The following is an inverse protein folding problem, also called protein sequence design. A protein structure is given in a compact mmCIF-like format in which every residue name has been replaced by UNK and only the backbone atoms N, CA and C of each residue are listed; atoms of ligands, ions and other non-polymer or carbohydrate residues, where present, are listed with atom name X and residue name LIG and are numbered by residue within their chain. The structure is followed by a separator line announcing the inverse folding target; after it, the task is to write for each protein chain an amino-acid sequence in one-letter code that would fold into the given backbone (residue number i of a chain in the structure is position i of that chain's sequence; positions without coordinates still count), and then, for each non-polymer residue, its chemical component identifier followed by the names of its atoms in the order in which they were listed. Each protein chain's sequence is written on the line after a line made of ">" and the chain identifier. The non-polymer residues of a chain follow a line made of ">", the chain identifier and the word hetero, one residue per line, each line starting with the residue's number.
data_IF_290941909955
#
_entry.id   IF_290941909955
#
_cell.length_a   1.000
_cell.length_b   1.000
_cell.length_c   1.000
_cell.angle_alpha   90.00
_cell.angle_beta   90.00
_cell.angle_gamma   90.00
#
_symmetry.space_group_name_H-M   'P 1'
#
loop_
_entity.id
_entity.type
_entity.pdbx_description
1 polymer ?
#
# COMPACT_ATOMS: atom_id res chain seq x y z
N UNK A 1 8.02 44.16 -52.69
CA UNK A 1 9.09 42.84 -53.18
C UNK A 1 8.04 41.62 -52.08
N UNK A 2 7.69 40.92 -51.94
CA UNK A 2 7.03 40.19 -51.06
C UNK A 2 8.05 39.04 -50.92
N UNK A 3 7.62 38.42 -49.38
CA UNK A 3 8.15 37.27 -49.11
C UNK A 3 9.91 36.73 -48.80
N UNK A 4 10.14 37.11 -47.26
CA UNK A 4 11.31 36.08 -46.97
C UNK A 4 11.86 35.69 -45.89
N UNK A 5 10.74 37.17 -44.83
CA UNK A 5 11.28 37.03 -43.19
C UNK A 5 10.00 36.41 -42.06
N UNK A 6 9.67 35.27 -42.88
CA UNK A 6 9.09 34.42 -41.59
C UNK A 6 8.94 33.25 -41.55
N UNK A 7 11.06 32.81 -42.11
CA UNK A 7 11.46 31.75 -42.33
C UNK A 7 12.92 31.85 -41.10
N UNK A 8 12.55 32.49 -39.83
CA UNK A 8 13.83 32.24 -38.92
C UNK A 8 12.87 31.74 -38.00
N UNK A 9 11.83 31.35 -37.30
CA UNK A 9 11.07 30.84 -36.30
C UNK A 9 10.34 29.69 -36.44
N UNK A 10 10.81 28.72 -37.33
CA UNK A 10 10.32 27.39 -36.88
C UNK A 10 11.71 26.44 -37.33
N UNK A 11 12.98 26.68 -36.54
CA UNK A 11 13.73 25.85 -36.67
C UNK A 11 14.51 25.43 -34.95
N UNK A 12 14.12 25.59 -33.90
CA UNK A 12 14.22 25.74 -32.62
C UNK A 12 13.20 24.41 -31.49
N UNK A 13 12.79 23.76 -32.46
CA UNK A 13 11.79 22.21 -31.81
C UNK A 13 11.82 21.49 -32.48
N UNK A 14 12.91 20.50 -32.28
CA UNK A 14 12.83 19.35 -31.97
C UNK A 14 14.42 19.19 -31.63
N UNK A 15 14.43 17.99 -31.08
CA UNK A 15 15.74 17.40 -30.22
C UNK A 15 15.65 17.65 -28.27
N UNK A 16 14.50 17.56 -27.85
CA UNK A 16 14.70 16.97 -25.94
C UNK A 16 13.92 15.66 -26.55
N UNK A 17 14.65 14.60 -27.31
CA UNK A 17 14.28 13.39 -26.83
C UNK A 17 14.58 13.00 -25.33
N UNK A 18 13.22 12.66 -24.57
CA UNK A 18 13.62 12.32 -23.36
C UNK A 18 14.39 10.68 -23.96
N UNK A 19 15.93 10.55 -23.64
CA UNK A 19 16.72 9.45 -23.43
C UNK A 19 15.69 8.48 -22.59
N UNK A 20 14.86 7.57 -22.71
CA UNK A 20 14.48 7.16 -21.61
C UNK A 20 15.33 5.62 -21.52
N UNK A 21 16.18 5.65 -20.38
CA UNK A 21 16.80 4.80 -20.24
C UNK A 21 15.94 3.95 -19.63
N UNK A 22 15.45 2.82 -20.62
CA UNK A 22 14.47 1.67 -20.31
C UNK A 22 16.01 0.98 -19.65
N UNK A 23 16.10 0.75 -18.38
CA UNK A 23 17.20 -0.21 -17.67
C UNK A 23 16.37 -1.42 -17.98
N UNK A 24 16.96 -2.47 -18.66
CA UNK A 24 16.20 -3.97 -18.71
C UNK A 24 16.56 -4.93 -17.62
N UNK A 25 15.93 -5.17 -16.68
CA UNK A 25 16.53 -5.69 -15.37
C UNK A 25 17.12 -7.44 -15.85
N UNK A 26 18.40 -7.62 -14.84
CA UNK A 26 18.32 -8.82 -15.03
C UNK A 26 17.86 -9.86 -14.54
N UNK A 27 18.46 -11.18 -15.33
CA UNK A 27 17.93 -12.64 -15.03
C UNK A 27 17.35 -12.71 -13.42
N UNK A 28 18.88 -12.26 -12.61
CA UNK A 28 18.70 -12.01 -11.38
C UNK A 28 17.68 -11.83 -10.78
N UNK A 29 17.36 -10.13 -10.68
CA UNK A 29 16.18 -8.95 -10.92
C UNK A 29 15.25 -9.48 -10.69
N UNK A 30 15.08 -10.10 -11.97
CA UNK A 30 13.19 -10.79 -12.82
C UNK A 30 13.12 -12.03 -11.87
N UNK A 31 14.33 -12.82 -11.63
CA UNK A 31 14.09 -14.22 -10.31
C UNK A 31 13.41 -13.87 -9.29
N UNK A 32 14.42 -12.49 -8.57
CA UNK A 32 13.47 -12.12 -7.28
C UNK A 32 12.35 -11.05 -6.73
N UNK A 33 11.71 -10.78 -8.76
CA UNK A 33 10.89 -10.11 -8.38
C UNK A 33 9.26 -11.51 -8.46
N UNK A 34 9.94 -12.00 -9.02
CA UNK A 34 8.83 -13.13 -9.68
C UNK A 34 9.11 -14.28 -8.05
N UNK A 35 9.96 -14.38 -7.61
CA UNK A 35 9.84 -14.59 -6.26
C UNK A 35 9.42 -14.12 -4.82
N UNK A 36 9.43 -12.23 -4.57
CA UNK A 36 9.55 -11.63 -3.74
C UNK A 36 7.71 -12.16 -3.24
N UNK A 37 7.63 -12.89 -2.29
CA UNK A 37 6.75 -12.83 -1.03
C UNK A 37 6.55 -11.44 -0.50
N UNK A 38 5.41 -10.52 -1.24
CA UNK A 38 4.86 -9.58 -1.01
C UNK A 38 3.41 -9.27 0.18
N UNK A 39 3.53 -8.47 0.99
CA UNK A 39 2.80 -9.07 2.05
C UNK A 39 1.30 -8.24 1.58
N UNK A 40 1.22 -7.60 1.33
CA UNK A 40 0.16 -7.53 -0.16
C UNK A 40 0.30 -7.75 -1.60
N UNK A 41 -0.33 -8.54 -2.38
CA UNK A 41 -0.81 -8.48 -3.86
C UNK A 41 -1.33 -7.06 -4.26
N UNK A 42 -1.09 -7.09 -5.16
CA UNK A 42 -1.79 -5.67 -5.94
C UNK A 42 -3.69 -5.62 -5.96
N UNK A 43 -3.65 -7.12 -6.19
CA UNK A 43 -5.87 -7.41 -5.79
C UNK A 43 -5.35 -7.42 -4.46
N UNK A 44 -5.05 -7.67 -3.85
CA UNK A 44 -4.96 -7.10 -2.45
C UNK A 44 -5.16 -6.16 -1.89
N UNK A 45 -4.60 -5.04 -2.19
CA UNK A 45 -4.48 -3.65 -2.10
C UNK A 45 -5.53 -2.80 -2.92
N UNK A 46 -5.63 -3.33 -3.65
CA UNK A 46 -7.54 -2.75 -4.48
C UNK A 46 -8.62 -2.59 -3.88
N UNK A 47 -8.38 -4.62 -3.24
CA UNK A 47 -9.16 -4.85 -2.52
C UNK A 47 -9.84 -3.82 -1.21
N UNK A 48 -8.43 -4.09 -0.75
CA UNK A 48 -8.72 -2.81 1.08
C UNK A 48 -9.07 -1.98 0.57
N UNK A 49 -8.86 -1.30 -0.31
CA UNK A 49 -9.55 0.52 -0.51
C UNK A 49 -10.62 0.36 -1.22
N UNK A 50 -11.36 -0.41 -1.61
CA UNK A 50 -12.71 -1.10 -2.04
C UNK A 50 -13.31 -1.45 -0.97
N UNK A 51 -13.15 -2.29 -0.25
CA UNK A 51 -13.84 -3.21 1.08
C UNK A 51 -13.88 -1.85 2.23
N UNK A 52 -12.28 -1.07 2.39
CA UNK A 52 -12.43 -0.42 3.21
C UNK A 52 -13.34 0.97 3.12
N UNK A 53 -13.83 1.51 1.94
CA UNK A 53 -14.52 2.41 1.35
C UNK A 53 -16.16 2.34 2.15
N UNK A 54 -15.91 0.91 1.25
CA UNK A 54 -17.62 0.54 1.42
C UNK A 54 -17.92 0.31 2.97
N UNK A 55 -17.13 -0.13 3.60
CA UNK A 55 -17.44 -0.55 5.02
C UNK A 55 -17.15 0.81 6.08
N UNK A 56 -16.43 1.48 5.73
CA UNK A 56 -16.56 2.72 6.39
C UNK A 56 -17.65 3.54 6.57
N UNK A 57 -17.98 4.01 5.15
CA UNK A 57 -19.21 4.78 4.89
C UNK A 57 -20.83 4.15 5.71
N UNK A 58 -20.75 2.90 6.34
CA UNK A 58 -21.59 1.98 6.97
C UNK A 58 -21.39 2.53 8.82
N UNK A 59 -19.88 2.75 9.37
CA UNK A 59 -20.16 3.58 10.19
C UNK A 59 -20.63 4.49 10.47
N UNK A 60 -20.69 5.57 9.73
CA UNK A 60 -21.36 6.97 9.73
C UNK A 60 -20.88 7.68 10.58
N UNK A 61 -19.20 7.42 10.56
CA UNK A 61 -18.44 8.64 11.60
C UNK A 61 -18.31 9.83 11.33
N UNK A 62 -18.25 10.77 11.85
CA UNK A 62 -17.89 12.33 11.77
C UNK A 62 -16.51 12.30 10.62
N UNK A 63 -16.87 13.59 9.92
CA UNK A 63 -15.73 13.59 8.79
C UNK A 63 -14.63 13.63 9.68
N UNK A 64 -13.87 14.34 10.89
CA UNK A 64 -13.05 14.50 11.88
C UNK A 64 -12.85 13.02 11.72
N UNK A 65 -13.37 12.18 12.50
CA UNK A 65 -13.17 10.85 13.33
C UNK A 65 -12.85 9.63 11.55
N UNK A 66 -13.74 10.22 10.67
CA UNK A 66 -13.49 9.28 9.58
C UNK A 66 -11.87 9.42 8.77
N UNK A 67 -11.37 11.09 9.05
CA UNK A 67 -9.79 11.33 8.48
C UNK A 67 -9.02 10.24 9.34
N UNK A 68 -9.24 10.81 10.55
CA UNK A 68 -8.17 10.33 11.87
C UNK A 68 -8.16 8.54 11.81
N UNK A 69 -9.68 7.95 11.11
CA UNK A 69 -9.35 6.45 11.46
C UNK A 69 -8.66 5.83 10.44
N UNK A 70 -9.07 6.68 9.29
CA UNK A 70 -8.40 6.47 7.73
C UNK A 70 -6.39 7.37 7.94
N UNK A 71 -5.87 8.06 8.39
CA UNK A 71 -4.62 7.66 8.57
C UNK A 71 -4.08 7.10 9.33
N UNK A 72 -5.25 6.47 10.10
CA UNK A 72 -4.51 5.62 11.53
C UNK A 72 -4.17 3.92 10.12
N UNK A 73 -5.48 3.78 9.58
CA UNK A 73 -5.37 2.44 9.40
C UNK A 73 -4.47 2.59 8.05
N UNK A 74 -4.47 3.68 7.23
CA UNK A 74 -2.86 3.45 6.09
C UNK A 74 -1.90 3.71 6.41
N UNK A 75 -1.66 4.46 7.74
CA UNK A 75 -0.56 4.55 7.94
C UNK A 75 0.46 2.75 8.64
N UNK A 76 -0.75 1.85 8.99
CA UNK A 76 -0.43 0.89 9.47
C UNK A 76 -0.61 -0.05 8.39
N UNK A 77 -1.47 -0.21 7.10
CA UNK A 77 -1.03 -0.65 5.95
C UNK A 77 0.36 -0.58 5.47
N UNK A 78 0.38 0.89 5.22
CA UNK A 78 1.65 1.12 4.59
C UNK A 78 2.80 0.24 5.71
N UNK A 79 2.93 0.43 6.93
CA UNK A 79 3.72 0.26 7.68
C UNK A 79 4.14 -1.38 7.26
N UNK A 80 3.23 -2.37 7.53
CA UNK A 80 3.13 -3.64 7.48
C UNK A 80 3.79 -3.84 6.34
N UNK A 81 3.25 -3.05 5.00
CA UNK A 81 3.63 -3.51 3.74
C UNK A 81 5.58 -3.48 3.12
N UNK A 82 5.85 -3.11 4.11
CA UNK A 82 7.24 -2.93 4.24
C UNK A 82 8.23 -3.93 4.77
N UNK A 83 7.48 -4.91 5.52
CA UNK A 83 7.98 -5.89 6.53
C UNK A 83 9.13 -7.14 5.59
N UNK A 84 8.67 -7.04 4.61
CA UNK A 84 9.48 -8.22 3.06
C UNK A 84 9.86 -7.30 2.32
N UNK A 85 10.00 -5.97 2.46
CA UNK A 85 10.63 -5.59 1.78
C UNK A 85 12.17 -5.33 1.74
N UNK A 86 12.93 -6.42 1.25
CA UNK A 86 14.25 -6.42 1.14
C UNK A 86 15.59 -5.24 0.81
N UNK A 87 15.00 -3.89 0.25
CA UNK A 87 15.19 -2.93 -0.31
C UNK A 87 15.45 -1.96 1.25
N UNK A 88 14.89 -2.20 2.08
CA UNK A 88 15.37 -1.61 3.36
C UNK A 88 15.98 -2.37 4.32
N UNK A 89 17.37 -3.08 4.04
CA UNK A 89 18.39 -3.41 4.58
C UNK A 89 17.72 -4.50 5.97
N UNK A 90 16.70 -5.14 5.56
CA UNK A 90 16.27 -5.75 6.81
C UNK A 90 15.92 -6.99 6.24
N UNK A 91 16.61 -8.20 6.62
CA UNK A 91 16.36 -9.73 5.80
C UNK A 91 15.57 -10.64 7.53
N UNK A 92 14.62 -9.93 7.88
CA UNK A 92 13.54 -10.30 8.59
C UNK A 92 13.35 -11.93 8.12
N UNK A 93 13.27 -12.64 9.27
CA UNK A 93 12.62 -14.07 9.07
C UNK A 93 10.77 -13.90 9.42
N UNK A 94 10.46 -15.17 9.14
CA UNK A 94 8.61 -15.18 8.74
C UNK A 94 8.45 -14.81 10.29
N UNK A 95 9.07 -15.77 11.20
CA UNK A 95 8.50 -15.44 12.52
C UNK A 95 8.61 -14.06 12.96
N UNK A 96 10.16 -13.16 12.89
CA UNK A 96 9.53 -12.11 13.13
C UNK A 96 8.93 -11.19 11.99
N UNK A 97 8.66 -11.13 10.68
CA UNK A 97 7.39 -10.39 10.35
C UNK A 97 6.74 -10.63 10.76
N UNK A 98 5.87 -11.79 11.51
CA UNK A 98 4.37 -12.28 11.94
C UNK A 98 4.57 -11.72 13.38
N UNK A 99 5.58 -11.56 14.13
CA UNK A 99 5.61 -10.93 15.56
C UNK A 99 5.32 -9.45 15.09
N UNK A 100 6.06 -8.84 14.27
CA UNK A 100 6.14 -7.08 13.65
C UNK A 100 4.65 -7.26 13.41
N UNK A 101 3.81 -8.25 12.45
CA UNK A 101 2.25 -7.88 11.72
C UNK A 101 1.31 -7.74 13.34
N UNK A 102 1.78 -8.73 14.17
CA UNK A 102 0.72 -8.70 15.34
C UNK A 102 0.99 -7.69 16.38
N UNK A 103 1.96 -7.43 16.30
CA UNK A 103 2.66 -6.15 17.26
C UNK A 103 1.66 -4.94 16.61
N UNK A 104 1.64 -4.49 15.79
CA UNK A 104 1.28 -3.80 14.81
C UNK A 104 -0.27 -3.11 14.89
N UNK A 105 -0.49 -4.64 14.83
CA UNK A 105 -2.05 -4.67 14.48
C UNK A 105 -2.57 -4.27 15.93
N UNK A 106 -2.20 -4.99 17.21
CA UNK A 106 -2.49 -4.73 18.53
C UNK A 106 -2.64 -2.50 18.34
N UNK A 107 -1.50 -2.66 18.13
CA UNK A 107 -1.52 -1.12 18.52
C UNK A 107 -2.11 0.11 17.88
N UNK A 108 -2.28 -0.58 16.24
CA UNK A 108 -3.49 0.02 15.55
C UNK A 108 -4.89 0.20 16.36
N UNK A 109 -4.77 -0.91 16.39
CA UNK A 109 -6.22 -1.44 17.03
C UNK A 109 -7.04 -0.12 18.86
N UNK A 110 -5.44 -0.33 19.28
CA UNK A 110 -5.74 0.47 20.71
C UNK A 110 -5.99 1.69 19.84
N UNK A 111 -5.59 2.24 18.72
CA UNK A 111 -5.72 3.94 18.59
C UNK A 111 -6.66 4.00 18.12
N UNK A 112 -7.67 2.66 16.94
CA UNK A 112 -8.69 3.19 16.48
C UNK A 112 -9.47 3.18 17.66
N UNK A 113 -9.82 1.91 18.56
CA UNK A 113 -10.77 1.84 19.54
C UNK A 113 -11.31 3.19 20.09
N UNK A 114 -10.32 4.39 20.26
CA UNK A 114 -10.49 5.51 20.97
C UNK A 114 -11.15 6.56 19.72
N UNK A 115 -11.47 6.31 18.92
CA UNK A 115 -12.19 7.18 17.63
C UNK A 115 -13.56 6.38 17.68
N UNK A 116 -13.78 4.73 17.74
CA UNK A 116 -14.70 4.23 17.55
C UNK A 116 -15.69 3.95 18.70
N UNK A 117 -16.95 3.77 18.79
CA UNK A 117 -18.26 3.39 19.39
C UNK A 117 -18.14 1.68 19.68
N UNK A 118 -18.23 0.84 20.46
CA UNK A 118 -18.21 -0.16 20.87
C UNK A 118 -18.39 -1.17 19.15
N UNK A 119 -19.72 -0.73 18.64
CA UNK A 119 -20.30 -1.31 17.49
C UNK A 119 -19.16 -0.98 16.50
N UNK A 120 -18.95 0.37 16.21
CA UNK A 120 -18.14 0.38 15.06
C UNK A 120 -16.88 -0.32 14.98
N UNK A 121 -16.57 -0.58 15.88
CA UNK A 121 -15.09 -0.92 16.70
C UNK A 121 -15.13 -2.43 16.25
N UNK A 122 -16.14 -2.70 16.64
CA UNK A 122 -16.72 -4.79 16.29
C UNK A 122 -16.48 -4.52 14.82
N UNK A 123 -17.37 -3.76 13.97
CA UNK A 123 -17.45 -3.77 12.40
C UNK A 123 -15.82 -3.70 12.03
N UNK A 124 -14.72 -2.70 12.62
CA UNK A 124 -13.08 -2.45 12.06
C UNK A 124 -12.58 -4.20 12.61
N UNK A 125 -12.82 -4.48 13.24
CA UNK A 125 -12.85 -5.95 13.57
C UNK A 125 -12.62 -6.74 12.77
N UNK A 126 -13.96 -6.90 12.45
CA UNK A 126 -14.48 -8.27 11.24
C UNK A 126 -14.03 -7.66 10.33
N UNK A 127 -13.78 -6.42 9.50
CA UNK A 127 -13.28 -6.03 8.22
C UNK A 127 -12.05 -6.47 8.44
N UNK A 128 -10.96 -5.96 9.82
CA UNK A 128 -9.95 -5.98 9.26
C UNK A 128 -9.55 -7.97 9.67
N UNK A 129 -9.98 -8.43 10.55
CA UNK A 129 -9.61 -10.05 10.33
C UNK A 129 -9.80 -10.81 9.37
N UNK A 130 -10.53 -9.46 7.80
CA UNK A 130 -10.49 -10.69 6.75
C UNK A 130 -9.44 -10.25 5.96
N UNK A 131 -9.29 -9.09 6.27
CA UNK A 131 -7.68 -8.52 5.52
C UNK A 131 -6.50 -9.72 6.04
N UNK A 132 -6.17 -9.59 7.01
CA UNK A 132 -5.41 -10.32 7.98
C UNK A 132 -5.52 -11.93 7.58
N UNK A 133 -6.47 -12.04 7.30
CA UNK A 133 -6.73 -13.71 7.00
C UNK A 133 -6.48 -14.13 5.19
N UNK A 134 -6.55 -13.00 4.68
CA UNK A 134 -6.21 -13.38 3.14
C UNK A 134 -4.66 -13.03 3.30
N UNK A 135 -4.01 -12.34 3.72
CA UNK A 135 -2.39 -12.59 4.31
C UNK A 135 -2.13 -13.64 4.72
N UNK A 136 -2.43 -14.41 6.28
CA UNK A 136 -2.29 -15.53 6.76
C UNK A 136 -2.51 -16.27 5.70
N UNK A 137 -3.37 -16.73 4.61
CA UNK A 137 -3.09 -17.96 3.85
C UNK A 137 -2.65 -17.97 2.63
N UNK A 138 -2.58 -16.80 2.23
CA UNK A 138 -1.80 -16.79 0.60
C UNK A 138 -0.05 -16.93 1.44
N UNK A 139 0.65 -16.38 2.53
CA UNK A 139 1.75 -15.92 2.96
C UNK A 139 2.32 -17.32 4.04
N UNK A 140 1.16 -17.75 4.68
CA UNK A 140 2.09 -19.39 5.49
C UNK A 140 2.13 -18.57 7.19
N UNK A 141 1.95 -16.96 7.54
CA UNK A 141 2.18 -16.14 8.46
C UNK A 141 1.32 -16.13 9.12
N UNK A 142 1.61 -17.05 10.50
CA UNK A 142 0.44 -16.91 11.81
C UNK A 142 0.35 -15.99 12.23
N UNK A 143 -0.73 -14.82 11.70
CA UNK A 143 -1.45 -13.76 11.74
C UNK A 143 -2.20 -13.72 13.14
N UNK A 144 -2.52 -13.35 13.86
CA UNK A 144 -3.59 -13.27 15.06
C UNK A 144 -3.72 -12.16 15.66
N UNK A 145 -5.37 -11.90 15.95
CA UNK A 145 -5.85 -10.69 16.49
C UNK A 145 -5.26 -10.89 18.30
#
# INVERSE_FOLDING_TARGET
>A
MMNQFKTVLALSLFLITPLGFSQEMTEEQKKKAENKVTIFTSEERDNIQLVYVTEVEKMNLSEADEDEYMNIFYDYIGTINRYDDHDHDKDYTEEEITEKINKDTKAMNVKIKTLLTPENYDKHLEIFQRILYSISERSGYDISE
#
